data_IF_832986424711
#
_entry.id   IF_832986424711
#
_cell.length_a   1.000
_cell.length_b   1.000
_cell.length_c   1.000
_cell.angle_alpha   90.00
_cell.angle_beta   90.00
_cell.angle_gamma   90.00
#
_symmetry.space_group_name_H-M   'P 1'
#
loop_
_entity.id
_entity.type
_entity.pdbx_description
1 polymer ?
#
# COMPACT_ATOMS: atom_id res chain seq x y z
N UNK A 1 74.46 20.44 43.59
CA UNK A 1 73.66 19.76 42.03
C UNK A 1 72.79 20.31 41.22
N UNK A 2 72.35 21.12 40.39
CA UNK A 2 72.21 22.07 39.15
C UNK A 2 71.27 20.74 38.55
N UNK A 3 70.26 20.74 37.43
CA UNK A 3 69.87 21.87 36.85
C UNK A 3 68.22 21.73 35.93
N UNK A 4 67.10 22.76 36.57
CA UNK A 4 66.60 23.39 35.28
C UNK A 4 65.52 22.84 34.72
N UNK A 5 64.60 23.77 34.21
CA UNK A 5 63.58 23.30 33.45
C UNK A 5 63.55 22.94 32.49
N UNK A 6 63.15 22.03 32.12
CA UNK A 6 62.51 21.81 30.69
C UNK A 6 61.00 22.58 29.56
N UNK A 7 61.50 22.72 28.99
CA UNK A 7 60.34 23.81 28.20
C UNK A 7 59.43 22.68 27.65
N UNK A 8 58.17 22.47 27.04
CA UNK A 8 57.02 21.48 26.72
C UNK A 8 57.32 22.26 25.38
N UNK A 9 57.96 21.80 24.20
CA UNK A 9 57.80 21.91 22.68
C UNK A 9 56.58 21.62 22.58
N UNK A 10 55.59 21.69 22.41
CA UNK A 10 54.39 21.51 21.04
C UNK A 10 54.80 21.40 19.41
N UNK A 11 55.44 20.31 19.26
CA UNK A 11 55.55 20.50 17.69
C UNK A 11 53.97 20.11 16.94
N UNK A 12 53.70 21.37 16.90
CA UNK A 12 52.03 21.52 15.98
C UNK A 12 52.54 21.04 14.36
N UNK A 13 52.37 19.72 14.07
CA UNK A 13 52.09 19.10 12.74
C UNK A 13 51.13 19.41 12.15
N UNK A 14 50.92 19.96 11.06
CA UNK A 14 49.68 20.46 10.84
C UNK A 14 49.30 19.01 9.71
N UNK A 15 48.70 18.03 9.69
CA UNK A 15 48.18 17.03 8.97
C UNK A 15 46.96 17.62 8.42
N UNK A 16 47.36 18.19 6.97
CA UNK A 16 46.20 18.91 5.94
C UNK A 16 45.72 17.09 5.53
N UNK A 17 44.78 16.38 6.49
CA UNK A 17 44.44 15.68 5.91
C UNK A 17 43.48 15.83 4.75
N UNK A 18 43.64 16.50 3.86
CA UNK A 18 43.04 16.32 2.24
C UNK A 18 42.15 14.72 2.38
N UNK A 19 40.71 14.49 3.22
CA UNK A 19 39.80 13.71 2.75
C UNK A 19 39.25 14.12 1.27
N UNK A 20 40.58 13.91 0.54
CA UNK A 20 40.06 13.72 -1.09
C UNK A 20 39.09 12.28 -0.39
N UNK A 21 37.77 13.23 -0.66
CA UNK A 21 36.41 11.95 -0.34
C UNK A 21 37.06 11.53 -2.10
N UNK A 22 37.41 9.94 -1.90
CA UNK A 22 37.38 8.89 -3.31
C UNK A 22 35.53 8.72 -2.96
N UNK A 23 35.54 9.14 -4.85
CA UNK A 23 34.31 8.77 -5.09
C UNK A 23 33.81 7.28 -4.88
N UNK A 24 32.66 7.46 -3.47
CA UNK A 24 31.89 6.38 -2.69
C UNK A 24 31.38 6.67 -3.91
N UNK A 25 31.67 5.17 -4.89
CA UNK A 25 30.13 4.71 -5.81
C UNK A 25 28.96 5.01 -4.91
N UNK A 26 28.48 5.54 -5.41
CA UNK A 26 26.88 5.37 -5.14
C UNK A 26 26.47 3.95 -5.74
N UNK A 27 26.12 3.11 -4.69
CA UNK A 27 25.96 1.62 -5.05
C UNK A 27 24.87 2.02 -6.49
N UNK A 28 24.98 1.32 -7.25
CA UNK A 28 24.30 1.50 -8.56
C UNK A 28 22.87 0.67 -8.04
N UNK A 29 21.81 1.92 -8.80
CA UNK A 29 20.51 1.47 -8.28
C UNK A 29 20.68 -0.43 -9.16
N UNK A 30 19.58 -0.78 -8.72
CA UNK A 30 19.45 -2.47 -9.09
C UNK A 30 18.59 -1.62 -10.47
N UNK A 31 19.48 -2.64 -11.54
CA UNK A 31 19.00 -2.64 -12.59
C UNK A 31 17.39 -3.14 -12.69
N UNK A 32 16.43 -2.28 -13.28
CA UNK A 32 15.32 -3.11 -12.42
C UNK A 32 14.55 -3.03 -13.97
N UNK A 33 14.59 -4.56 -14.31
CA UNK A 33 14.28 -4.64 -16.01
C UNK A 33 12.78 -4.18 -16.93
N UNK A 34 12.21 -3.54 -16.37
CA UNK A 34 11.56 -2.68 -16.55
C UNK A 34 10.86 -1.11 -16.36
N UNK A 35 11.98 -0.57 -15.80
CA UNK A 35 12.43 1.07 -15.30
C UNK A 35 12.52 1.14 -16.97
N UNK A 36 12.65 2.02 -17.89
CA UNK A 36 13.38 3.11 -19.06
C UNK A 36 14.44 3.52 -17.97
N UNK A 37 15.39 3.48 -18.14
CA UNK A 37 16.88 4.29 -17.30
C UNK A 37 17.51 5.00 -18.48
N UNK A 38 17.53 6.16 -18.21
CA UNK A 38 18.58 7.07 -18.93
C UNK A 38 19.54 7.73 -18.26
N UNK A 39 20.87 7.40 -17.93
CA UNK A 39 21.75 7.93 -17.08
C UNK A 39 21.39 8.79 -15.86
N UNK A 40 21.17 9.58 -15.83
CA UNK A 40 20.92 10.40 -14.61
C UNK A 40 19.30 10.57 -14.55
N UNK A 41 18.58 9.56 -14.46
CA UNK A 41 16.90 9.02 -14.34
C UNK A 41 16.36 7.53 -14.79
N UNK A 42 15.56 7.38 -14.01
CA UNK A 42 15.01 6.42 -14.38
C UNK A 42 13.44 6.61 -14.38
N UNK A 43 12.21 5.73 -15.28
CA UNK A 43 10.87 6.07 -14.78
C UNK A 43 10.43 4.47 -15.15
N UNK A 44 9.23 5.10 -13.77
CA UNK A 44 8.48 3.55 -13.65
C UNK A 44 7.51 2.57 -15.01
N UNK A 45 7.12 3.38 -15.45
CA UNK A 45 6.14 2.94 -16.20
C UNK A 45 6.76 4.19 -17.93
N UNK A 46 6.11 3.75 -19.09
CA UNK A 46 6.31 4.38 -20.40
C UNK A 46 4.79 4.68 -21.07
N UNK A 47 4.16 3.94 -20.52
CA UNK A 47 2.63 3.84 -20.88
C UNK A 47 1.28 4.27 -19.80
N UNK A 48 0.91 5.12 -20.05
CA UNK A 48 -0.35 5.18 -19.08
C UNK A 48 -1.75 5.21 -19.78
N UNK A 49 -2.93 4.61 -19.37
CA UNK A 49 -4.35 4.19 -19.07
C UNK A 49 -4.51 5.38 -20.01
N UNK A 50 -6.19 5.30 -20.82
CA UNK A 50 -6.46 6.52 -21.52
C UNK A 50 -7.72 7.34 -20.29
N UNK A 51 -7.75 6.44 -19.30
CA UNK A 51 -8.92 6.97 -17.94
C UNK A 51 -7.68 8.10 -17.44
N UNK A 52 -6.24 8.39 -17.35
CA UNK A 52 -4.92 9.14 -16.82
C UNK A 52 -4.37 8.18 -15.55
N UNK A 53 -3.23 8.97 -14.74
CA UNK A 53 -2.43 7.63 -14.18
C UNK A 53 -1.53 8.64 -13.50
N UNK A 54 -0.61 8.23 -12.68
CA UNK A 54 0.46 9.00 -12.10
C UNK A 54 1.92 7.90 -12.57
N UNK A 55 2.70 8.15 -12.66
CA UNK A 55 4.09 7.60 -12.70
C UNK A 55 5.54 8.23 -12.00
N UNK A 56 6.19 7.32 -11.65
CA UNK A 56 7.36 7.93 -10.77
C UNK A 56 8.90 8.07 -11.80
N UNK A 57 8.96 9.50 -11.51
CA UNK A 57 10.78 9.36 -11.83
C UNK A 57 11.31 9.63 -10.99
N UNK A 58 13.00 9.18 -11.37
CA UNK A 58 13.77 8.81 -9.68
C UNK A 58 15.28 9.47 -10.42
N UNK A 59 15.36 10.54 -9.97
CA UNK A 59 16.49 11.07 -10.78
C UNK A 59 18.08 10.97 -9.94
N UNK A 60 19.12 10.23 -10.77
CA UNK A 60 20.27 10.36 -9.78
C UNK A 60 21.39 11.60 -10.10
N UNK A 61 21.64 12.64 -9.56
CA UNK A 61 22.37 14.00 -10.17
C UNK A 61 23.44 14.51 -8.69
N UNK A 62 24.42 14.72 -8.80
CA UNK A 62 25.69 15.35 -7.94
C UNK A 62 25.53 16.94 -7.85
N UNK A 63 24.58 16.96 -8.21
CA UNK A 63 24.13 18.82 -8.13
C UNK A 63 22.52 18.65 -8.32
N UNK A 64 21.92 20.41 -8.72
CA UNK A 64 20.81 20.71 -9.02
C UNK A 64 20.65 20.06 -10.61
N UNK A 65 18.83 19.30 -10.21
CA UNK A 65 18.41 19.21 -11.77
C UNK A 65 17.22 19.80 -11.74
N UNK A 66 17.04 20.10 -13.32
CA UNK A 66 15.72 20.86 -13.63
C UNK A 66 14.80 19.79 -14.21
N UNK A 67 13.45 19.14 -14.11
CA UNK A 67 12.49 18.23 -14.61
C UNK A 67 11.39 19.27 -15.55
N UNK A 68 10.92 18.85 -16.78
CA UNK A 68 9.94 19.81 -17.69
C UNK A 68 9.15 18.64 -18.30
N UNK A 69 7.66 19.04 -18.81
CA UNK A 69 6.95 17.83 -19.41
C UNK A 69 6.93 18.84 -20.51
N UNK A 70 6.74 18.68 -21.83
CA UNK A 70 6.34 18.62 -23.44
C UNK A 70 4.82 19.32 -23.18
N UNK A 71 4.06 18.61 -22.10
CA UNK A 71 2.76 18.73 -22.53
C UNK A 71 2.04 18.76 -21.02
N UNK A 72 0.92 20.16 -21.37
CA UNK A 72 0.15 20.37 -20.33
C UNK A 72 -0.83 19.53 -19.67
N UNK A 73 -1.03 18.19 -20.13
CA UNK A 73 -2.36 17.55 -19.59
C UNK A 73 -1.21 16.83 -18.66
N UNK A 74 0.78 16.24 -18.76
CA UNK A 74 1.42 15.83 -17.79
C UNK A 74 1.52 16.44 -16.54
N UNK A 75 1.35 16.51 -15.88
CA UNK A 75 1.76 16.64 -14.36
C UNK A 75 2.79 16.65 -13.80
N UNK A 76 3.88 17.45 -13.39
CA UNK A 76 5.24 17.08 -12.52
C UNK A 76 4.97 17.78 -10.82
N UNK A 77 5.02 17.02 -10.12
CA UNK A 77 5.03 17.13 -8.80
C UNK A 77 5.96 18.58 -8.05
N UNK A 78 7.22 18.71 -8.86
CA UNK A 78 7.86 19.92 -8.92
C UNK A 78 9.02 19.50 -10.03
N UNK A 79 9.58 20.50 -10.39
CA UNK A 79 10.16 20.98 -11.53
C UNK A 79 11.56 21.04 -11.15
N UNK A 80 12.37 20.87 -10.08
CA UNK A 80 13.92 21.29 -9.93
C UNK A 80 14.02 20.53 -8.64
N UNK A 81 15.36 20.20 -7.80
CA UNK A 81 15.94 19.59 -7.26
C UNK A 81 17.33 19.89 -7.01
N UNK A 82 17.86 19.29 -5.97
CA UNK A 82 19.39 19.31 -5.56
C UNK A 82 19.67 17.33 -5.14
N UNK A 83 20.81 16.91 -5.91
CA UNK A 83 21.46 15.79 -5.35
C UNK A 83 20.25 14.57 -6.09
N UNK A 84 20.76 13.29 -5.72
CA UNK A 84 19.17 12.49 -6.27
C UNK A 84 17.44 12.74 -5.05
N UNK A 85 16.75 12.02 -5.83
CA UNK A 85 15.23 12.50 -5.74
C UNK A 85 14.54 12.03 -6.58
N UNK A 86 12.66 11.48 -6.23
CA UNK A 86 12.00 11.60 -7.02
C UNK A 86 11.04 12.50 -7.29
N UNK A 87 10.42 12.12 -8.40
CA UNK A 87 9.23 13.32 -9.05
C UNK A 87 7.76 12.34 -9.05
N UNK A 88 6.88 12.91 -8.83
CA UNK A 88 5.58 11.92 -9.23
C UNK A 88 5.31 12.76 -10.08
N UNK A 89 5.00 11.91 -11.63
CA UNK A 89 4.00 12.83 -12.82
C UNK A 89 2.53 12.43 -12.63
N UNK A 90 1.84 13.23 -13.44
CA UNK A 90 0.51 12.37 -13.77
C UNK A 90 -0.33 13.17 -14.70
N UNK A 91 -1.45 12.41 -15.78
CA UNK A 91 -1.51 12.49 -16.97
C UNK A 91 -3.04 12.30 -17.21
N UNK A 92 -3.68 13.88 -17.38
CA UNK A 92 -5.17 13.54 -17.53
C UNK A 92 -5.55 12.82 -18.02
N UNK A 93 -6.83 12.08 -17.81
CA UNK A 93 -7.79 11.58 -19.01
C UNK A 93 -7.77 11.97 -20.59
N UNK A 94 -7.16 10.84 -20.72
CA UNK A 94 -7.62 11.34 -22.66
C UNK A 94 -9.01 11.04 -23.39
N UNK A 95 -9.36 11.54 -23.56
CA UNK A 95 -10.63 11.34 -24.37
C UNK A 95 -10.40 10.99 -25.94
N UNK A 96 -9.14 11.11 -26.61
CA UNK A 96 -9.27 11.41 -27.46
C UNK A 96 -8.02 10.37 -28.41
N UNK A 97 -7.33 10.42 -29.35
CA UNK A 97 -6.37 9.82 -29.74
C UNK A 97 -5.47 9.45 -29.47
N UNK A 98 -4.92 8.12 -29.46
CA UNK A 98 -3.38 8.33 -28.59
C UNK A 98 -2.17 9.32 -28.38
N UNK A 99 -1.70 9.79 -27.51
CA UNK A 99 -1.03 10.39 -27.38
C UNK A 99 0.29 10.48 -26.49
N UNK A 100 1.44 11.82 -27.04
CA UNK A 100 2.71 10.93 -25.98
C UNK A 100 2.94 12.51 -25.62
N UNK A 101 3.66 12.68 -24.72
CA UNK A 101 4.81 13.15 -23.51
C UNK A 101 6.17 13.02 -23.54
N UNK A 102 6.93 14.07 -23.52
CA UNK A 102 8.32 13.78 -23.48
C UNK A 102 8.38 14.53 -22.01
N UNK A 103 9.20 13.51 -21.13
CA UNK A 103 9.77 14.27 -19.74
C UNK A 103 11.23 14.17 -19.88
N UNK A 104 12.09 15.62 -19.62
CA UNK A 104 12.94 15.53 -19.97
C UNK A 104 13.70 15.98 -18.46
N UNK A 105 14.66 15.65 -17.96
CA UNK A 105 15.56 15.99 -16.84
C UNK A 105 17.23 15.83 -17.00
N UNK A 106 17.49 17.34 -16.39
CA UNK A 106 18.84 18.35 -17.06
C UNK A 106 19.36 18.39 -15.44
N UNK A 107 20.62 17.37 -15.43
CA UNK A 107 21.49 18.14 -14.47
C UNK A 107 23.00 17.83 -14.95
N UNK A 108 23.53 19.39 -15.17
CA UNK A 108 25.04 19.79 -15.70
C UNK A 108 25.36 19.62 -17.20
N UNK A 109 25.56 18.69 -17.62
CA UNK A 109 25.74 18.70 -19.24
C UNK A 109 25.17 17.31 -19.33
N UNK A 110 24.55 16.60 -18.11
CA UNK A 110 23.96 15.30 -18.72
C UNK A 110 21.85 15.50 -18.92
N UNK A 111 21.47 14.72 -19.82
CA UNK A 111 20.05 14.44 -20.02
C UNK A 111 19.59 13.62 -20.23
N UNK A 112 18.23 12.71 -19.23
CA UNK A 112 17.09 12.03 -19.45
C UNK A 112 15.98 12.56 -19.81
N UNK A 113 15.74 11.74 -21.00
CA UNK A 113 14.70 11.81 -21.46
C UNK A 113 13.41 10.62 -21.98
N UNK A 114 12.41 10.49 -21.13
CA UNK A 114 11.33 9.42 -21.18
C UNK A 114 10.15 10.38 -21.56
N UNK A 115 10.36 9.21 -23.32
CA UNK A 115 8.92 9.58 -23.58
C UNK A 115 7.59 8.51 -23.51
N UNK A 116 6.64 8.98 -22.49
CA UNK A 116 5.47 8.35 -22.47
C UNK A 116 4.32 8.35 -23.32
N UNK A 117 4.05 7.43 -23.65
CA UNK A 117 2.78 7.21 -24.31
C UNK A 117 1.58 7.42 -23.22
N UNK A 118 0.55 7.67 -23.64
CA UNK A 118 -0.93 7.56 -23.42
C UNK A 118 -2.00 7.07 -24.26
N UNK A 119 -2.64 5.82 -23.97
CA UNK A 119 -3.57 5.04 -24.92
C UNK A 119 -4.69 6.00 -25.15
N UNK A 120 -5.46 5.53 -26.60
CA UNK A 120 -6.53 6.69 -27.15
C UNK A 120 -7.68 5.53 -26.54
N UNK A 121 -8.76 6.83 -26.11
CA UNK A 121 -9.79 6.91 -25.21
C UNK A 121 -11.03 5.46 -25.81
N UNK A 122 -10.85 4.67 -26.35
CA UNK A 122 -11.64 3.72 -27.32
C UNK A 122 -11.46 2.44 -26.83
N UNK A 123 -10.24 2.21 -25.99
CA UNK A 123 -10.28 0.35 -25.64
C UNK A 123 -9.88 -0.09 -25.72
N UNK A 124 -8.34 -0.63 -26.31
CA UNK A 124 -7.80 -1.32 -25.76
C UNK A 124 -6.32 -1.38 -24.89
N UNK A 125 -7.36 -2.83 -24.13
CA UNK A 125 -6.41 -2.88 -23.08
C UNK A 125 -5.42 -4.13 -22.99
N UNK A 126 -4.05 -4.13 -22.83
CA UNK A 126 -3.50 -5.41 -22.98
C UNK A 126 -3.05 -5.18 -21.40
N UNK A 127 -3.05 -7.11 -21.38
CA UNK A 127 -3.05 -8.24 -20.62
C UNK A 127 -2.53 -7.71 -18.68
N UNK A 128 -2.60 -8.10 -18.02
CA UNK A 128 -2.54 -7.32 -16.48
C UNK A 128 -1.17 -7.39 -15.65
N UNK A 129 -0.49 -8.48 -16.33
CA UNK A 129 0.51 -9.06 -15.36
C UNK A 129 1.71 -10.09 -16.10
N UNK A 130 3.28 -9.86 -15.76
CA UNK A 130 4.25 -10.59 -15.80
C UNK A 130 5.13 -10.22 -15.59
N UNK A 131 5.83 -9.75 -14.26
CA UNK A 131 6.59 -9.56 -13.32
C UNK A 131 6.09 -9.27 -12.11
N UNK A 132 6.51 -10.18 -11.04
CA UNK A 132 6.39 -10.44 -9.26
C UNK A 132 7.29 -8.89 -8.48
N UNK A 133 8.37 -8.28 -9.43
CA UNK A 133 9.21 -7.64 -9.14
C UNK A 133 8.87 -6.23 -9.21
N UNK A 134 7.74 -5.73 -9.84
CA UNK A 134 6.76 -4.45 -10.39
C UNK A 134 5.59 -4.66 -9.59
N UNK A 135 4.81 -3.62 -8.75
CA UNK A 135 3.77 -3.76 -7.96
C UNK A 135 2.85 -3.07 -9.23
N UNK A 136 1.98 -3.60 -9.51
CA UNK A 136 0.56 -3.31 -10.52
C UNK A 136 0.27 -1.82 -10.25
N UNK A 137 -0.32 -1.42 -11.18
CA UNK A 137 -1.06 -0.23 -11.24
C UNK A 137 -2.03 -0.30 -10.25
N UNK A 138 -2.64 -0.83 -9.60
CA UNK A 138 -3.54 -1.35 -9.04
C UNK A 138 -2.94 -0.81 -7.08
N UNK A 139 -1.65 -0.33 -7.00
CA UNK A 139 -0.19 -0.28 -6.13
C UNK A 139 -0.76 1.67 -5.96
N UNK A 140 -1.10 2.53 -6.79
CA UNK A 140 -2.17 3.64 -7.18
C UNK A 140 -3.28 3.92 -6.72
N UNK A 141 -3.85 2.72 -6.06
CA UNK A 141 -5.34 3.37 -5.93
C UNK A 141 -5.50 3.67 -4.34
N UNK A 142 -6.39 4.28 -4.28
CA UNK A 142 -7.11 4.88 -2.73
C UNK A 142 -6.83 4.16 -1.63
N UNK A 143 -7.56 2.54 -1.76
CA UNK A 143 -7.31 1.65 -0.43
C UNK A 143 -6.18 1.33 -0.42
N UNK A 144 -4.95 1.48 -1.18
CA UNK A 144 -4.34 0.73 -1.12
C UNK A 144 -3.26 1.48 0.00
N UNK A 145 -2.83 1.24 1.26
CA UNK A 145 -1.30 1.95 1.67
C UNK A 145 -0.25 1.72 1.20
N UNK A 146 0.71 2.38 1.78
CA UNK A 146 2.20 3.06 1.57
C UNK A 146 2.49 1.91 1.50
N UNK A 147 3.16 1.20 0.56
CA UNK A 147 4.35 -0.54 0.16
C UNK A 147 5.38 -0.22 1.19
N UNK A 148 5.33 -1.24 2.04
CA UNK A 148 6.55 -1.18 3.32
C UNK A 148 8.00 -1.20 1.88
N UNK A 149 7.84 -1.93 1.04
CA UNK A 149 9.13 -2.20 -0.23
C UNK A 149 10.07 -2.87 0.07
N UNK A 150 10.97 -3.07 -0.50
CA UNK A 150 12.05 -3.94 -0.22
C UNK A 150 11.90 -5.73 -0.57
N UNK A 151 12.84 -6.42 -0.75
CA UNK A 151 12.69 -7.33 -2.02
C UNK A 151 11.68 -8.45 -1.29
N UNK A 152 11.71 -9.29 0.25
CA UNK A 152 10.79 -9.26 1.07
C UNK A 152 9.44 -9.08 0.87
N UNK A 153 8.87 -8.05 0.47
CA UNK A 153 7.43 -7.19 0.50
C UNK A 153 6.80 -7.72 -0.69
N UNK A 154 5.96 -8.70 -0.85
CA UNK A 154 5.58 -8.61 -2.25
C UNK A 154 3.74 -8.47 -2.53
N UNK A 155 3.39 -6.86 -3.62
CA UNK A 155 2.28 -6.60 -3.54
C UNK A 155 1.28 -7.55 -4.49
N UNK A 156 0.33 -8.03 -3.87
CA UNK A 156 -0.57 -9.28 -4.96
C UNK A 156 -1.99 -8.41 -4.76
N UNK A 157 -2.67 -8.75 -6.27
CA UNK A 157 -4.10 -7.99 -6.11
C UNK A 157 -4.80 -9.29 -6.74
N UNK A 158 -6.03 -9.79 -6.05
CA UNK A 158 -6.38 -10.83 -6.72
C UNK A 158 -8.01 -10.25 -6.92
N UNK A 159 -7.98 -10.85 -8.32
CA UNK A 159 -9.47 -10.09 -9.56
C UNK A 159 -10.31 -11.65 -9.72
N UNK A 160 -11.38 -10.73 -10.07
CA UNK A 160 -12.77 -11.49 -10.47
C UNK A 160 -13.13 -10.62 -11.94
N UNK A 161 -13.35 -11.49 -13.25
CA UNK A 161 -14.13 -11.21 -14.10
C UNK A 161 -15.72 -11.29 -13.90
N UNK A 162 -16.52 -9.98 -13.94
CA UNK A 162 -17.52 -9.81 -14.54
C UNK A 162 -17.87 -9.33 -15.78
N UNK A 163 -18.69 -10.24 -16.69
CA UNK A 163 -19.21 -9.55 -17.81
C UNK A 163 -18.10 -8.63 -18.70
N UNK A 164 -16.77 -9.58 -18.77
CA UNK A 164 -15.98 -9.23 -19.11
C UNK A 164 -14.86 -8.27 -18.76
N UNK A 165 -15.38 -7.72 -17.90
CA UNK A 165 -14.29 -6.45 -16.91
C UNK A 165 -13.78 -7.40 -15.69
N UNK A 166 -12.92 -6.95 -15.48
CA UNK A 166 -12.20 -7.07 -14.00
C UNK A 166 -12.59 -6.15 -13.21
N UNK A 167 -12.87 -7.01 -12.24
CA UNK A 167 -12.66 -6.39 -10.79
C UNK A 167 -11.98 -6.74 -9.76
N UNK A 168 -11.79 -6.01 -8.92
CA UNK A 168 -11.18 -6.43 -7.90
C UNK A 168 -11.44 -7.01 -6.39
N UNK A 169 -11.34 -8.09 -6.26
CA UNK A 169 -11.89 -9.08 -5.30
C UNK A 169 -10.94 -8.22 -3.91
N UNK A 170 -9.91 -8.34 -3.63
CA UNK A 170 -8.70 -7.53 -2.88
C UNK A 170 -7.48 -7.49 -3.21
N UNK A 171 -6.54 -6.77 -2.55
CA UNK A 171 -5.41 -6.28 -2.73
C UNK A 171 -4.57 -7.02 -1.43
N UNK A 172 -3.28 -7.10 -1.70
CA UNK A 172 -2.52 -7.25 0.03
C UNK A 172 -0.93 -6.68 -0.19
N UNK A 173 -0.19 -6.49 0.84
CA UNK A 173 1.31 -6.98 0.73
C UNK A 173 1.37 -8.02 1.51
N UNK A 174 2.60 -8.89 0.94
CA UNK A 174 2.56 -10.10 1.60
C UNK A 174 4.12 -10.01 1.86
N UNK A 175 4.59 -10.17 3.15
CA UNK A 175 5.89 -10.60 3.88
C UNK A 175 6.20 -11.47 3.78
N UNK A 176 6.92 -12.04 2.45
CA UNK A 176 7.65 -13.73 2.50
C UNK A 176 8.53 -13.82 4.11
N UNK A 177 9.30 -13.27 4.73
CA UNK A 177 9.92 -13.51 5.49
C UNK A 177 8.96 -13.28 7.08
N UNK A 178 7.67 -13.35 7.02
CA UNK A 178 6.84 -13.22 8.06
C UNK A 178 5.79 -14.48 7.95
N UNK A 179 5.42 -14.62 6.61
CA UNK A 179 4.74 -15.63 5.70
C UNK A 179 2.93 -14.97 5.92
N UNK A 180 2.80 -14.03 6.16
CA UNK A 180 1.54 -13.03 6.36
C UNK A 180 1.70 -11.64 5.77
N UNK A 181 0.31 -11.38 5.27
CA UNK A 181 -0.06 -9.97 4.71
C UNK A 181 0.09 -8.81 5.83
N UNK A 182 0.77 -8.18 5.52
CA UNK A 182 0.74 -6.92 6.42
C UNK A 182 -0.14 -6.29 6.37
N UNK A 183 -0.87 -6.00 5.00
CA UNK A 183 -2.74 -5.81 4.89
C UNK A 183 -2.85 -6.24 3.82
N UNK A 184 -4.46 -6.24 3.96
CA UNK A 184 -5.60 -6.38 2.78
C UNK A 184 -6.04 -5.05 2.66
N UNK A 185 -6.34 -4.77 1.44
CA UNK A 185 -7.17 -3.29 0.89
C UNK A 185 -7.85 -3.90 0.24
N UNK A 186 -9.53 -3.22 0.12
CA UNK A 186 -10.65 -3.60 -0.51
C UNK A 186 -11.84 -2.63 -1.08
N UNK A 187 -12.44 -2.82 -1.99
CA UNK A 187 -13.75 -1.73 -1.76
C UNK A 187 -15.19 -2.22 -1.47
N UNK A 188 -16.10 -1.14 -1.12
CA UNK A 188 -17.31 -1.48 -1.29
C UNK A 188 -18.01 -0.34 -2.17
N UNK A 189 -18.53 -0.88 -3.47
CA UNK A 189 -18.97 0.19 -4.22
C UNK A 189 -19.94 -0.40 -4.82
N UNK A 190 -20.73 0.05 -6.50
CA UNK A 190 -21.89 -0.67 -6.94
C UNK A 190 -22.11 -2.25 -7.43
N UNK A 191 -20.68 -2.61 -7.89
CA UNK A 191 -20.53 -3.77 -7.99
C UNK A 191 -20.14 -4.98 -6.79
N UNK A 192 -19.27 -4.40 -6.02
CA UNK A 192 -18.67 -5.39 -4.96
C UNK A 192 -19.30 -5.33 -3.97
N UNK A 193 -20.57 -4.24 -3.45
CA UNK A 193 -21.32 -4.43 -2.58
C UNK A 193 -22.76 -5.21 -2.36
N UNK A 194 -22.90 -6.22 -3.82
CA UNK A 194 -23.79 -7.04 -3.89
C UNK A 194 -23.19 -8.23 -3.32
N UNK A 195 -24.64 -8.98 -2.24
CA UNK A 195 -24.98 -10.02 -2.19
C UNK A 195 -25.42 -11.38 -2.73
N UNK A 196 -24.56 -12.26 -3.25
CA UNK A 196 -25.33 -12.81 -4.59
C UNK A 196 -24.82 -14.67 -4.01
N UNK A 197 -23.95 -14.67 -3.40
CA UNK A 197 -23.33 -16.04 -2.73
C UNK A 197 -23.06 -15.94 -1.70
N UNK A 198 -23.24 -17.38 -1.27
CA UNK A 198 -22.89 -17.69 0.39
C UNK A 198 -21.13 -18.24 0.30
N UNK A 199 -20.96 -18.02 1.27
CA UNK A 199 -20.08 -18.92 2.07
C UNK A 199 -19.37 -20.43 1.23
N UNK A 200 -17.64 -20.06 1.28
CA UNK A 200 -17.65 -21.39 -0.08
C UNK A 200 -16.76 -22.54 0.72
N UNK A 201 -15.78 -21.75 2.00
CA UNK A 201 -14.81 -23.09 2.69
C UNK A 201 -13.81 -23.69 1.41
N UNK A 202 -13.83 -22.96 0.37
CA UNK A 202 -12.54 -23.47 -0.89
C UNK A 202 -11.36 -22.97 -0.63
N UNK A 203 -10.60 -23.82 0.68
CA UNK A 203 -9.59 -23.60 1.60
C UNK A 203 -8.49 -23.69 0.23
N UNK A 204 -7.38 -23.21 -0.06
CA UNK A 204 -6.73 -23.30 -1.10
C UNK A 204 -5.14 -22.32 -0.59
N UNK A 205 -4.06 -22.65 -1.05
CA UNK A 205 -2.55 -22.32 -1.07
C UNK A 205 -2.82 -20.76 -2.10
N UNK A 206 -2.12 -19.58 -1.96
CA UNK A 206 -1.71 -18.87 -2.96
C UNK A 206 -1.16 -19.13 -4.15
N UNK A 207 -1.10 -19.27 -5.31
CA UNK A 207 -0.66 -19.58 -6.54
C UNK A 207 0.27 -18.39 -6.72
N UNK A 208 0.05 -17.05 -6.22
CA UNK A 208 0.97 -16.14 -6.15
C UNK A 208 2.16 -15.65 -6.07
N UNK A 209 2.04 -16.16 -4.40
CA UNK A 209 3.30 -16.40 -3.99
C UNK A 209 3.96 -17.55 -4.02
N UNK A 210 5.46 -17.67 -4.23
CA UNK A 210 6.18 -18.93 -4.28
C UNK A 210 6.18 -19.74 -3.48
N UNK A 211 6.32 -21.55 -3.42
CA UNK A 211 5.89 -22.26 -3.38
C UNK A 211 6.82 -22.25 -1.42
N UNK A 212 7.79 -21.77 -1.45
CA UNK A 212 8.61 -21.34 -0.01
C UNK A 212 7.97 -20.91 0.70
N UNK A 213 7.64 -20.09 0.32
CA UNK A 213 7.10 -18.88 1.11
C UNK A 213 5.64 -19.06 1.61
N UNK A 214 4.31 -20.35 0.71
CA UNK A 214 3.25 -19.95 1.27
C UNK A 214 3.19 -20.88 2.56
N UNK A 215 1.72 -20.52 2.68
CA UNK A 215 1.40 -20.92 4.02
C UNK A 215 -0.02 -22.20 3.61
N UNK A 216 0.21 -22.93 4.18
CA UNK A 216 -1.16 -24.34 4.63
C UNK A 216 -2.16 -24.20 5.99
N UNK A 217 -3.03 -25.46 5.75
CA UNK A 217 -4.19 -25.66 6.69
C UNK A 217 -2.82 -26.27 7.98
N UNK A 218 -1.95 -26.72 7.77
CA UNK A 218 -0.97 -26.74 9.00
C UNK A 218 -0.41 -25.98 9.76
N UNK A 219 -0.10 -24.82 9.13
CA UNK A 219 0.57 -23.90 9.60
C UNK A 219 -0.06 -23.13 11.08
N UNK A 220 -1.64 -23.66 10.70
CA UNK A 220 -2.38 -22.93 11.67
C UNK A 220 -3.27 -23.51 12.64
N UNK A 221 -2.42 -24.78 13.03
CA UNK A 221 -3.12 -25.74 14.09
C UNK A 221 -3.46 -25.34 15.40
N UNK A 222 -2.54 -24.37 15.83
CA UNK A 222 -2.67 -23.68 17.24
C UNK A 222 -3.75 -22.79 17.50
N UNK A 223 -4.37 -21.88 16.23
CA UNK A 223 -5.19 -20.92 15.96
C UNK A 223 -6.46 -21.06 15.29
N UNK A 224 -7.02 -20.01 15.15
CA UNK A 224 -8.41 -19.95 14.38
C UNK A 224 -7.49 -19.28 12.52
N UNK A 225 -7.93 -20.16 11.32
CA UNK A 225 -8.00 -19.15 10.21
C UNK A 225 -8.67 -17.84 10.56
N UNK A 226 -8.14 -17.13 10.89
CA UNK A 226 -8.96 -15.68 10.89
C UNK A 226 -8.88 -14.89 9.22
N UNK A 227 -9.87 -14.82 8.76
CA UNK A 227 -9.35 -14.36 7.26
C UNK A 227 -9.47 -12.47 8.10
N UNK A 228 -8.73 -11.98 7.10
CA UNK A 228 -8.23 -10.28 6.77
C UNK A 228 -9.20 -10.07 5.94
N UNK A 229 -9.64 -10.49 4.43
CA UNK A 229 -10.93 -10.07 3.95
C UNK A 229 -11.85 -11.34 4.36
N UNK A 230 -12.64 -10.59 4.78
CA UNK A 230 -14.02 -11.40 5.37
C UNK A 230 -15.02 -12.44 3.87
N UNK A 231 -15.09 -13.54 4.58
CA UNK A 231 -15.97 -14.10 3.51
C UNK A 231 -17.10 -13.64 2.83
N UNK A 232 -17.76 -13.19 3.89
CA UNK A 232 -18.56 -12.17 4.02
C UNK A 232 -18.89 -10.80 3.33
N UNK A 233 -17.24 -10.37 3.38
CA UNK A 233 -17.06 -9.34 2.42
C UNK A 233 -16.94 -9.08 0.85
N UNK A 234 -16.68 -10.55 0.71
CA UNK A 234 -17.25 -11.14 -1.20
C UNK A 234 -17.99 -12.05 -1.58
N UNK A 235 -19.10 -11.27 -1.19
CA UNK A 235 -20.42 -12.04 -2.18
C UNK A 235 -21.51 -12.18 -3.14
N UNK A 236 -20.71 -10.70 -3.85
CA UNK A 236 -20.86 -10.52 -5.22
C UNK A 236 -20.32 -11.23 -6.18
N UNK A 237 -19.73 -12.25 -6.18
CA UNK A 237 -19.19 -13.33 -6.99
C UNK A 237 -18.60 -14.36 -6.07
N UNK A 238 -19.14 -16.23 -6.56
CA UNK A 238 -18.70 -17.12 -6.15
C UNK A 238 -16.89 -17.41 -6.42
N UNK A 239 -16.09 -16.93 -7.41
CA UNK A 239 -14.71 -16.84 -7.61
C UNK A 239 -14.45 -15.64 -6.52
N UNK A 240 -14.71 -14.44 -6.05
CA UNK A 240 -14.69 -13.18 -5.36
C UNK A 240 -14.29 -14.23 -4.23
N UNK A 241 -15.50 -14.86 -3.58
CA UNK A 241 -15.97 -15.87 -2.55
C UNK A 241 -14.42 -16.54 -2.21
N UNK A 242 -14.25 -17.44 -3.16
CA UNK A 242 -13.21 -18.38 -3.00
C UNK A 242 -11.92 -17.92 -2.84
N UNK A 243 -11.93 -17.08 -3.27
CA UNK A 243 -10.37 -16.40 -3.27
C UNK A 243 -9.99 -15.56 -2.11
N UNK A 244 -11.27 -15.14 -1.20
CA UNK A 244 -11.23 -15.19 0.29
C UNK A 244 -10.71 -16.23 1.39
N UNK A 245 -10.76 -17.67 0.36
CA UNK A 245 -9.98 -18.67 1.41
C UNK A 245 -8.91 -18.79 1.01
N UNK A 246 -8.42 -18.24 0.54
CA UNK A 246 -6.99 -18.46 0.39
C UNK A 246 -5.92 -18.35 1.60
N UNK A 247 -4.98 -19.08 1.88
CA UNK A 247 -3.89 -19.09 3.17
C UNK A 247 -2.97 -17.65 3.03
N UNK A 248 -2.69 -16.90 2.15
CA UNK A 248 -2.34 -16.05 2.48
C UNK A 248 -3.22 -14.74 2.71
N UNK A 249 -4.20 -14.40 2.74
CA UNK A 249 -5.61 -14.15 3.26
C UNK A 249 -5.52 -14.41 4.92
N UNK A 250 -5.28 -14.95 5.55
CA UNK A 250 -5.21 -15.57 6.67
C UNK A 250 -4.26 -15.35 7.80
N UNK A 251 -4.77 -15.35 8.89
CA UNK A 251 -3.92 -14.65 10.17
C UNK A 251 -4.29 -15.32 10.98
N UNK A 252 -3.44 -16.10 12.14
CA UNK A 252 -3.74 -17.10 13.34
C UNK A 252 -4.13 -16.04 14.72
N UNK A 253 -5.41 -15.68 14.49
CA UNK A 253 -6.29 -15.66 15.49
C UNK A 253 -6.62 -16.52 16.82
N UNK A 254 -6.85 -15.68 18.41
CA UNK A 254 -7.21 -16.76 19.26
C UNK A 254 -8.56 -17.69 19.08
N UNK A 255 -8.99 -18.44 18.91
CA UNK A 255 -10.51 -18.80 18.93
C UNK A 255 -11.67 -17.94 19.91
N UNK A 256 -10.76 -17.58 20.71
CA UNK A 256 -11.81 -16.48 21.62
C UNK A 256 -12.16 -15.31 20.65
N UNK A 257 -11.18 -14.72 20.42
CA UNK A 257 -10.83 -13.37 19.51
C UNK A 257 -11.67 -13.54 18.51
N UNK A 258 -11.25 -14.42 17.20
CA UNK A 258 -11.68 -14.83 16.04
C UNK A 258 -13.60 -15.09 16.32
N UNK A 259 -14.07 -15.94 16.93
CA UNK A 259 -15.28 -16.11 16.36
C UNK A 259 -16.44 -14.95 17.46
N UNK A 260 -15.28 -14.09 18.47
CA UNK A 260 -16.14 -13.28 18.91
C UNK A 260 -16.10 -12.00 18.83
N UNK A 261 -14.86 -11.49 19.59
CA UNK A 261 -14.72 -9.78 18.67
C UNK A 261 -14.19 -9.42 17.66
N UNK A 262 -13.27 -10.25 17.07
CA UNK A 262 -13.41 -10.15 15.82
C UNK A 262 -14.28 -9.85 14.29
N UNK A 263 -15.71 -11.07 14.70
CA UNK A 263 -16.23 -10.90 14.13
C UNK A 263 -17.36 -10.41 14.29
N UNK A 264 -17.67 -9.67 15.30
CA UNK A 264 -18.24 -8.03 15.58
C UNK A 264 -17.58 -7.32 15.14
N UNK A 265 -16.06 -6.90 14.82
CA UNK A 265 -15.72 -6.02 14.31
C UNK A 265 -16.03 -6.05 12.31
N UNK A 266 -15.85 -7.34 11.86
CA UNK A 266 -16.27 -7.26 10.74
C UNK A 266 -17.24 -6.96 10.14
N UNK A 267 -18.55 -7.35 11.21
CA UNK A 267 -19.62 -7.06 11.16
C UNK A 267 -20.07 -5.15 10.70
N UNK A 268 -19.11 -5.04 12.34
CA UNK A 268 -19.42 -3.36 12.25
C UNK A 268 -19.19 -2.54 10.83
N UNK A 269 -18.43 -2.94 10.10
CA UNK A 269 -18.02 -2.34 8.44
C UNK A 269 -19.29 -2.47 8.00
N UNK A 270 -20.39 -3.10 7.84
CA UNK A 270 -21.67 -3.39 7.21
C UNK A 270 -22.58 -2.70 7.95
N UNK A 271 -22.50 -2.78 9.38
CA UNK A 271 -23.68 -2.46 10.20
C UNK A 271 -23.00 -1.49 11.76
N UNK A 272 -22.58 -0.37 11.56
CA UNK A 272 -21.50 0.40 12.39
C UNK A 272 -22.36 0.95 13.89
N UNK A 273 -23.55 0.88 13.64
CA UNK A 273 -24.49 0.41 14.92
C UNK A 273 -25.73 -0.37 15.24
N UNK A 274 -25.06 -1.76 14.74
CA UNK A 274 -25.62 -3.02 14.90
C UNK A 274 -27.19 -3.60 14.69
N UNK A 275 -27.51 -1.83 13.84
CA UNK A 275 -28.72 -1.37 12.95
C UNK A 275 -28.33 -1.08 11.56
N UNK A 276 -29.18 -1.30 10.78
CA UNK A 276 -28.73 -1.06 8.99
C UNK A 276 -27.77 -1.19 8.10
N UNK A 277 -28.07 -1.52 7.26
CA UNK A 277 -27.20 -2.52 6.29
C UNK A 277 -26.31 -0.83 5.69
N UNK A 278 -25.65 -0.50 6.35
CA UNK A 278 -24.77 0.96 5.97
C UNK A 278 -24.01 0.43 4.06
N UNK A 279 -23.56 -0.64 4.11
CA UNK A 279 -22.48 -0.84 3.04
C UNK A 279 -24.10 -1.11 1.82
N UNK A 280 -24.62 -2.21 2.03
CA UNK A 280 -26.07 -1.70 0.90
C UNK A 280 -26.96 -0.65 0.50
N UNK A 281 -27.08 0.14 1.51
CA UNK A 281 -27.42 1.65 1.62
C UNK A 281 -26.36 2.59 0.61
N UNK A 282 -24.86 2.26 0.58
CA UNK A 282 -23.94 2.96 -0.57
C UNK A 282 -24.85 3.40 -1.72
N UNK A 283 -24.81 5.03 -2.28
CA UNK A 283 -25.14 5.11 -3.57
C UNK A 283 -24.57 4.46 -4.65
N UNK A 284 -24.94 4.36 -5.79
CA UNK A 284 -24.25 3.43 -6.96
C UNK A 284 -22.58 4.75 -7.12
N UNK A 285 -22.00 5.77 -6.90
CA UNK A 285 -21.32 6.15 -7.09
C UNK A 285 -20.20 6.71 -5.54
N UNK A 286 -21.13 5.65 -4.67
CA UNK A 286 -20.44 6.30 -3.54
C UNK A 286 -19.33 4.67 -3.18
N UNK A 287 -18.52 4.78 -2.38
CA UNK A 287 -17.09 4.03 -2.42
C UNK A 287 -16.78 4.10 -1.24
N UNK A 288 -16.65 2.49 -0.27
CA UNK A 288 -15.91 2.49 1.50
C UNK A 288 -14.85 2.44 1.06
N UNK A 289 -13.81 2.31 1.15
CA UNK A 289 -12.16 1.87 0.99
C UNK A 289 -12.03 1.41 2.58
N UNK A 290 -11.58 0.02 2.29
CA UNK A 290 -11.28 -0.62 3.56
C UNK A 290 -9.85 -1.29 3.63
N UNK A 291 -8.97 -0.95 4.49
CA UNK A 291 -8.13 -2.12 4.89
C UNK A 291 -8.57 -2.44 5.95
N UNK A 292 -7.36 -3.82 6.17
CA UNK A 292 -7.57 -4.83 7.42
C UNK A 292 -6.39 -5.50 7.35
N UNK A 293 -5.44 -5.81 8.99
CA UNK A 293 -4.42 -6.44 8.76
C UNK A 293 -4.16 -6.66 10.27
N UNK A 294 -2.95 -7.56 10.74
CA UNK A 294 -2.27 -7.84 11.52
C UNK A 294 -1.21 -7.11 11.82
N UNK A 295 -0.75 -6.44 13.14
CA UNK A 295 0.50 -5.78 12.73
C UNK A 295 1.65 -6.72 13.18
N UNK A 296 2.45 -6.65 12.16
CA UNK A 296 3.43 -8.01 12.06
C UNK A 296 5.36 -7.42 12.34
N UNK A 297 5.04 -5.80 12.23
CA UNK A 297 6.55 -5.34 12.66
C UNK A 297 6.44 -4.93 14.12
N UNK A 298 6.00 -6.16 15.31
CA UNK A 298 6.20 -6.25 16.60
C UNK A 298 7.08 -6.63 17.22
N UNK A 299 8.27 -5.89 18.17
CA UNK A 299 9.28 -6.44 18.47
C UNK A 299 9.07 -7.38 19.38
N UNK A 300 8.03 -7.84 19.80
CA UNK A 300 7.33 -9.46 20.46
C UNK A 300 7.13 -10.27 19.80
N UNK A 301 6.42 -10.67 17.98
CA UNK A 301 5.97 -10.70 17.32
C UNK A 301 6.46 -12.30 17.44
N UNK A 302 5.47 -13.21 18.21
CA UNK A 302 5.38 -14.76 17.82
C UNK A 302 5.14 -15.11 16.43
N UNK A 303 5.14 -16.33 16.24
CA UNK A 303 5.21 -17.49 15.21
C UNK A 303 4.81 -19.23 15.52
N UNK A 304 3.79 -19.33 14.56
CA UNK A 304 3.14 -20.65 14.66
C UNK A 304 3.63 -21.33 13.08
N UNK A 305 3.42 -22.75 13.07
CA UNK A 305 3.81 -23.38 12.10
C UNK A 305 4.98 -23.35 11.19
N UNK A 306 5.09 -23.60 10.14
CA UNK A 306 6.23 -22.91 8.85
C UNK A 306 6.40 -21.32 9.64
N UNK A 307 6.65 -20.88 10.49
CA UNK A 307 7.15 -19.69 10.46
C UNK A 307 5.85 -18.77 9.84
N UNK A 308 4.49 -18.82 10.57
CA UNK A 308 4.08 -17.73 10.29
C UNK A 308 3.67 -16.56 11.33
N UNK A 309 3.89 -15.35 10.91
CA UNK A 309 3.34 -14.28 12.08
C UNK A 309 2.23 -14.41 13.08
N UNK A 310 2.35 -14.28 14.00
CA UNK A 310 1.16 -14.14 14.98
C UNK A 310 0.71 -12.72 15.51
N UNK A 311 0.11 -12.23 14.88
CA UNK A 311 0.19 -10.47 15.33
C UNK A 311 -0.64 -10.35 16.75
N UNK A 312 0.09 -9.39 17.43
CA UNK A 312 -1.05 -9.22 18.61
C UNK A 312 -1.98 -8.64 18.53
N UNK A 313 -2.18 -7.21 17.87
CA UNK A 313 -2.58 -6.31 17.41
C UNK A 313 -3.17 -7.11 16.21
N UNK A 314 -4.21 -6.29 15.83
CA UNK A 314 -5.59 -6.07 14.62
C UNK A 314 -5.91 -4.79 14.71
N UNK A 315 -6.03 -4.06 12.98
CA UNK A 315 -6.61 -3.26 13.07
C UNK A 315 -7.39 -3.06 11.19
N UNK A 316 -8.37 -1.92 11.36
CA UNK A 316 -9.38 -1.44 10.14
C UNK A 316 -8.96 -0.26 10.12
N UNK A 317 -8.71 0.01 8.47
CA UNK A 317 -8.90 1.64 8.34
C UNK A 317 -10.24 1.76 7.55
N UNK A 318 -10.94 2.77 7.68
CA UNK A 318 -12.00 2.81 6.62
C UNK A 318 -11.85 3.94 6.28
N UNK A 319 -12.44 4.84 4.90
CA UNK A 319 -12.52 5.67 4.11
C UNK A 319 -13.80 5.96 3.42
N UNK A 320 -14.99 6.65 3.67
CA UNK A 320 -16.14 7.15 2.85
C UNK A 320 -15.76 8.11 1.59
N UNK A 321 -16.18 7.80 0.65
CA UNK A 321 -16.59 8.68 -0.69
C UNK A 321 -17.69 8.59 -0.75
N UNK A 322 -18.58 9.99 -0.55
CA UNK A 322 -19.79 9.67 -0.86
C UNK A 322 -20.32 11.72 -1.37
N UNK A 323 -20.92 11.78 -2.34
CA UNK A 323 -21.66 13.43 -3.28
C UNK A 323 -20.26 13.90 -3.56
N UNK A 324 -19.41 12.66 -3.95
CA UNK A 324 -18.44 13.35 -4.45
C UNK A 324 -17.16 13.94 -4.11
N UNK A 325 -17.41 13.47 -2.72
CA UNK A 325 -16.19 13.99 -1.80
C UNK A 325 -15.72 12.83 -0.92
N UNK A 326 -14.47 12.67 -0.21
CA UNK A 326 -14.32 11.94 0.61
C UNK A 326 -14.67 12.56 1.95
N UNK A 327 -15.84 12.32 2.97
CA UNK A 327 -16.13 12.33 4.27
C UNK A 327 -15.84 12.31 4.92
N UNK A 328 -15.46 11.03 5.50
CA UNK A 328 -15.56 10.50 6.81
C UNK A 328 -14.35 9.29 6.93
N UNK A 329 -12.92 9.16 7.68
CA UNK A 329 -12.03 8.57 8.00
C UNK A 329 -12.26 7.90 9.36
N UNK A 330 -12.20 6.46 9.16
CA UNK A 330 -12.29 5.91 10.99
C UNK A 330 -11.71 4.88 10.84
N UNK A 331 -10.49 4.69 12.03
CA UNK A 331 -9.30 3.56 12.34
C UNK A 331 -10.32 2.55 13.42
N UNK A 332 -9.50 1.89 13.54
CA UNK A 332 -9.80 0.43 14.82
C UNK A 332 -7.73 -0.02 15.10
N UNK A 333 -8.04 -0.21 16.09
CA UNK A 333 -6.38 -1.09 16.46
C UNK A 333 -7.11 -1.74 18.07
N UNK A 334 -6.16 -3.43 17.93
CA UNK A 334 -7.59 -3.73 19.32
C UNK A 334 -6.18 -4.94 19.19
N UNK A 335 -5.87 -5.34 20.47
CA UNK A 335 -5.22 -6.68 21.09
C UNK A 335 -5.79 -8.02 20.96
N UNK A 336 -5.59 -9.22 19.93
CA UNK A 336 -6.50 -10.14 19.89
C UNK A 336 -6.54 -10.98 21.93
N UNK A 337 -4.76 -10.73 22.09
CA UNK A 337 -5.19 -11.34 23.79
C UNK A 337 -5.23 -10.56 24.88
N UNK A 338 -5.85 -8.88 24.68
CA UNK A 338 -5.76 -8.01 25.86
C UNK A 338 -7.21 -7.11 25.05
N UNK A 339 -8.62 -7.50 25.55
CA UNK A 339 -9.66 -6.91 24.87
C UNK A 339 -10.53 -7.23 26.05
N UNK A 340 -11.73 -6.30 25.88
CA UNK A 340 -12.47 -6.38 27.19
C UNK A 340 -13.96 -7.25 25.73
N UNK A 341 -14.42 -8.40 25.85
CA UNK A 341 -15.14 -9.31 25.49
C UNK A 341 -16.89 -8.41 25.66
N UNK A 342 -16.82 -7.90 26.24
CA UNK A 342 -18.25 -7.06 26.89
C UNK A 342 -18.06 -5.84 26.13
N UNK A 343 -17.12 -4.88 25.66
CA UNK A 343 -17.12 -4.14 25.26
C UNK A 343 -17.45 -3.63 23.57
N UNK A 344 -18.11 -2.37 23.42
CA UNK A 344 -18.93 -2.61 21.99
C UNK A 344 -17.70 -1.88 21.33
N UNK A 345 -18.01 -1.73 19.58
CA UNK A 345 -16.74 -1.84 18.95
C UNK A 345 -16.03 -0.12 18.95
N UNK A 346 -17.39 0.73 18.95
CA UNK A 346 -17.39 1.89 19.03
C UNK A 346 -16.01 2.39 20.33
N UNK A 347 -16.00 2.01 21.43
CA UNK A 347 -15.35 1.65 22.00
C UNK A 347 -13.52 1.95 21.97
N UNK A 348 -13.01 1.18 20.67
CA UNK A 348 -12.08 0.84 20.53
C UNK A 348 -11.81 1.84 18.55
N UNK A 349 -12.61 2.61 18.58
CA UNK A 349 -12.38 3.80 17.54
C UNK A 349 -11.67 4.59 17.57
N UNK A 350 -10.95 5.25 16.44
CA UNK A 350 -9.74 5.88 16.39
C UNK A 350 -9.69 6.58 15.18
N UNK A 351 -9.28 7.56 14.98
CA UNK A 351 -8.51 8.16 14.14
C UNK A 351 -7.84 7.91 13.13
N UNK A 352 -7.67 7.90 11.91
CA UNK A 352 -6.75 6.62 10.70
C UNK A 352 -4.91 7.61 11.33
N UNK A 353 -4.64 8.68 11.56
CA UNK A 353 -4.04 9.49 11.99
C UNK A 353 -2.76 8.41 13.04
N UNK A 354 -3.82 7.90 14.16
CA UNK A 354 -3.54 7.96 15.40
C UNK A 354 -3.17 6.17 15.29
N UNK A 355 -3.79 5.58 14.18
CA UNK A 355 -3.46 3.96 13.67
C UNK A 355 -2.35 4.18 12.79
N UNK A 356 -2.13 5.07 12.36
CA UNK A 356 -0.59 5.23 11.75
C UNK A 356 0.42 5.71 12.52
N UNK A 357 -0.06 5.65 13.68
CA UNK A 357 1.09 6.14 15.00
C UNK A 357 1.30 5.16 15.34
N UNK A 358 0.72 3.91 15.66
CA UNK A 358 0.93 2.46 16.21
C UNK A 358 1.26 1.52 15.22
N UNK A 359 1.01 1.68 14.02
CA UNK A 359 1.29 0.44 12.70
C UNK A 359 2.92 1.31 11.94
N UNK A 360 2.82 2.31 12.01
CA UNK A 360 3.69 3.15 10.86
C UNK A 360 3.60 2.69 9.56
N UNK A 361 2.21 2.50 8.84
CA UNK A 361 1.98 2.34 8.14
C UNK A 361 1.04 3.62 7.32
N UNK A 362 1.37 4.44 6.79
CA UNK A 362 0.65 5.30 6.01
C UNK A 362 -0.68 4.85 5.18
N UNK A 363 -1.57 4.98 5.94
CA UNK A 363 -3.03 4.37 4.64
C UNK A 363 -3.44 5.48 3.77
N UNK A 364 -4.16 5.20 3.19
CA UNK A 364 -5.07 6.60 1.79
C UNK A 364 -3.87 7.12 1.35
N UNK A 365 -2.29 6.96 1.43
CA UNK A 365 -1.64 7.90 0.78
C UNK A 365 -1.87 7.98 -0.48
N UNK A 366 -2.53 7.57 -1.27
CA UNK A 366 -2.89 7.95 -2.91
C UNK A 366 -3.74 9.08 -2.62
N UNK A 367 -4.33 9.41 -1.99
CA UNK A 367 -5.38 10.90 -1.97
C UNK A 367 -4.45 12.27 -2.07
N UNK A 368 -4.87 13.52 -2.38
CA UNK A 368 -4.22 14.69 -2.43
C UNK A 368 -4.08 14.95 -0.73
N UNK A 369 -3.01 15.49 -0.66
CA UNK A 369 -2.63 15.62 0.99
C UNK A 369 -3.12 16.19 1.86
N UNK A 370 -4.18 17.63 0.78
CA UNK A 370 -4.81 18.23 1.62
C UNK A 370 -6.26 17.32 2.59
N UNK A 371 -6.62 16.79 1.41
CA UNK A 371 -7.66 15.68 1.52
C UNK A 371 -7.52 14.44 2.85
N UNK A 372 -6.18 14.22 2.17
CA UNK A 372 -5.60 13.65 3.32
C UNK A 372 -5.54 13.37 4.81
N UNK A 373 -5.04 14.66 4.80
CA UNK A 373 -4.53 15.34 6.06
C UNK A 373 -6.37 15.45 7.06
N UNK A 374 -7.08 16.13 5.72
CA UNK A 374 -7.64 16.57 6.71
C UNK A 374 -9.04 15.08 7.44
N UNK A 375 -8.95 14.24 6.38
CA UNK A 375 -10.14 12.85 6.28
C UNK A 375 -9.19 11.90 7.61
N UNK A 376 -8.09 12.10 7.87
CA UNK A 376 -6.92 10.84 8.80
C UNK A 376 -7.00 11.54 9.88
N UNK A 377 -7.05 12.91 10.43
CA UNK A 377 -6.96 13.75 11.43
C UNK A 377 -8.24 13.13 12.42
N UNK A 378 -9.04 13.20 12.27
CA UNK A 378 -10.90 12.51 13.07
C UNK A 378 -11.25 12.09 12.71
N UNK A 379 -12.13 11.03 13.30
CA UNK A 379 -13.21 10.40 13.31
C UNK A 379 -14.71 11.07 13.91
N UNK A 380 -15.34 11.30 12.89
CA UNK A 380 -16.57 11.51 13.28
C UNK A 380 -17.85 10.53 13.59
N UNK A 381 -17.68 10.65 15.35
CA UNK A 381 -18.62 9.47 15.67
C UNK A 381 -20.03 9.10 15.34
N UNK A 382 -20.49 10.39 15.04
CA UNK A 382 -22.16 11.00 14.79
C UNK A 382 -22.24 10.48 13.34
N UNK A 383 -21.24 10.38 12.14
CA UNK A 383 -21.06 9.96 10.86
C UNK A 383 -21.20 8.43 10.81
N UNK A 384 -20.64 8.19 11.86
CA UNK A 384 -20.48 6.34 11.62
C UNK A 384 -21.47 5.98 12.77
N UNK A 385 -21.75 6.51 13.57
CA UNK A 385 -22.58 5.67 15.14
C UNK A 385 -24.20 6.40 15.23
N UNK A 386 -24.87 6.91 13.88
CA UNK A 386 -26.22 7.25 14.38
C UNK A 386 -26.93 6.51 13.75
#
# INVERSE_FOLDING_TARGET
>A
MTKALFRLFILFITCSTAISCSEQDSPDLPDNPGNTNQGIASIDQTQINANGGGFIIRVKADGTWQASSSETWCTLSRTSGNGNGSISGYMKANTGAERSVIIIITSGKEEAQFTLKQLAGDGSNPDPDPDPEKPSGYAGRIEIPKLKGGSMNQFITHTTNIEGKEIITYSMEYDYSKKHARWVAFTFDSKTKISNVSRTEAWMYDKKIPEEYRTYEKDYKEYSRGHLCASYDRTYSLEANKQTFYYSNMSPQSTAFNTGFWTKFEQSIKTPNGKNDFIHKLGDNDTLYVVKGGYIDDEEIKYTGNHVAVPRFYFIALLLYQNGQYTQGMAYYVNQFDYDPSSTIKSYAMSIDKLEEKTHIDFFHNLPPDIESEVEAKYDEKAWFQ
#
